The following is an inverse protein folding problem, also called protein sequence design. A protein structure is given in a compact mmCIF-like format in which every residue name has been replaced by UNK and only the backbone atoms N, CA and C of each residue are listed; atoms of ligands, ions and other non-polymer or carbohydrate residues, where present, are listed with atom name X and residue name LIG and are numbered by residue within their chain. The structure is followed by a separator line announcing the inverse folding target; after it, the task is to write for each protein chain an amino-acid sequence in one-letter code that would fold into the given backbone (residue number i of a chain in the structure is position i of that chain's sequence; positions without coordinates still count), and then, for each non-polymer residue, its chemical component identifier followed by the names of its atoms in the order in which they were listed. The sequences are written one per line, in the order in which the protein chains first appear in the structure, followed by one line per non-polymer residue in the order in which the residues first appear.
data_IF_507830546900
#
_entry.id   IF_507830546900
#
_cell.length_a   1.000
_cell.length_b   1.000
_cell.length_c   1.000
_cell.angle_alpha   90.00
_cell.angle_beta   90.00
_cell.angle_gamma   90.00
#
_symmetry.space_group_name_H-M   'P 1'
#
loop_
_entity.id
_entity.type
_entity.pdbx_description
1 polymer ?
#
# COMPACT_ATOMS: atom_id res chain seq x y z
N UNK A 1 21.60 -8.79 -22.71
CA UNK A 1 20.44 -8.77 -22.32
C UNK A 1 19.73 -8.50 -20.67
N UNK A 2 19.37 -7.36 -20.14
CA UNK A 2 19.07 -7.32 -19.10
C UNK A 2 17.32 -7.21 -19.33
N UNK A 3 16.81 -8.52 -19.11
CA UNK A 3 15.60 -8.76 -19.08
C UNK A 3 15.00 -7.63 -17.95
N UNK A 4 13.97 -6.86 -17.60
CA UNK A 4 13.11 -6.50 -16.62
C UNK A 4 12.59 -7.14 -16.07
N UNK A 5 11.86 -8.00 -15.35
CA UNK A 5 10.86 -8.47 -14.66
C UNK A 5 10.38 -7.84 -13.61
N UNK A 6 9.32 -7.85 -13.21
CA UNK A 6 8.28 -6.93 -14.11
C UNK A 6 7.81 -5.98 -12.92
N UNK A 7 7.38 -4.81 -13.54
CA UNK A 7 6.10 -3.74 -12.78
C UNK A 7 5.32 -4.12 -12.64
N UNK A 8 4.87 -5.41 -13.01
CA UNK A 8 3.09 -5.44 -12.50
C UNK A 8 2.85 -6.11 -11.64
N UNK A 9 3.82 -6.57 -10.65
CA UNK A 9 3.66 -6.90 -9.66
C UNK A 9 2.89 -5.69 -8.38
N UNK A 10 3.72 -5.00 -8.84
CA UNK A 10 3.36 -3.61 -8.09
C UNK A 10 2.14 -2.69 -7.76
N UNK A 11 1.71 -2.86 -9.11
CA UNK A 11 -0.60 -2.64 -9.62
C UNK A 11 -1.04 -3.10 -8.51
N UNK A 12 -0.55 -3.95 -7.81
CA UNK A 12 -1.64 -4.42 -6.37
C UNK A 12 -1.74 -3.27 -5.44
N UNK A 13 -0.39 -2.74 -5.02
CA UNK A 13 -0.01 -2.10 -3.77
C UNK A 13 -0.44 -0.69 -4.66
N UNK A 14 -0.01 -0.11 -5.67
CA UNK A 14 0.53 1.21 -5.74
C UNK A 14 -0.98 1.87 -6.63
N UNK A 15 -1.75 0.85 -6.80
CA UNK A 15 -2.67 1.51 -7.89
C UNK A 15 -4.50 0.23 -7.14
N UNK A 16 -4.51 -1.27 -6.71
CA UNK A 16 -5.70 -1.26 -6.57
C UNK A 16 -5.57 -1.18 -5.07
N UNK A 17 -5.14 -1.38 -4.16
CA UNK A 17 -5.13 -1.48 -2.65
C UNK A 17 -5.56 0.49 -2.53
N UNK A 18 -4.67 1.01 -3.39
CA UNK A 18 -4.50 2.47 -2.86
C UNK A 18 -6.27 3.31 -3.23
N UNK A 19 -6.95 2.63 -4.47
CA UNK A 19 -7.85 3.00 -4.77
C UNK A 19 -9.25 2.50 -4.22
N UNK A 20 -8.90 1.69 -4.01
CA UNK A 20 -9.70 0.75 -3.14
C UNK A 20 -10.00 1.09 -1.61
N UNK A 21 -9.65 2.49 -1.23
CA UNK A 21 -9.16 2.84 0.25
C UNK A 21 -10.52 4.26 -0.18
N UNK A 22 -10.07 4.42 -1.04
CA UNK A 22 -11.17 5.97 -1.62
C UNK A 22 -12.48 5.41 -2.21
N UNK A 23 -12.41 4.16 -2.98
CA UNK A 23 -13.66 3.66 -3.64
C UNK A 23 -14.72 2.77 -2.76
N UNK A 24 -14.03 2.77 -1.70
CA UNK A 24 -14.78 1.88 -0.37
C UNK A 24 -15.93 2.66 0.42
N UNK A 25 -15.59 4.28 0.13
CA UNK A 25 -16.35 5.35 0.59
C UNK A 25 -17.74 5.49 -0.20
N UNK A 26 -18.90 6.11 0.67
CA UNK A 26 -20.12 6.68 0.38
C UNK A 26 -19.99 8.05 -0.80
N UNK A 27 -19.15 8.54 -0.38
CA UNK A 27 -18.35 9.72 -1.61
C UNK A 27 -17.84 9.62 -2.67
N UNK A 28 -17.80 8.15 -2.76
CA UNK A 28 -16.61 7.65 -4.65
C UNK A 28 -17.52 7.90 -5.86
N UNK A 29 -17.67 7.90 -6.81
CA UNK A 29 -18.54 8.11 -8.13
C UNK A 29 -17.88 7.43 -9.19
N UNK A 30 -18.74 6.65 -10.15
CA UNK A 30 -18.70 5.52 -10.91
C UNK A 30 -17.48 6.47 -12.23
N UNK A 31 -17.14 5.19 -12.52
CA UNK A 31 -15.49 5.58 -13.27
C UNK A 31 -16.03 6.36 -14.76
N UNK A 32 -17.51 6.04 -15.30
CA UNK A 32 -17.53 6.92 -16.14
C UNK A 32 -19.32 7.93 -15.36
N UNK A 33 -19.35 9.13 -15.87
CA UNK A 33 -19.99 10.48 -15.29
C UNK A 33 -20.68 10.21 -17.07
N UNK A 34 -22.59 10.73 -16.46
CA UNK A 34 -23.01 11.10 -17.95
C UNK A 34 -22.61 12.15 -18.74
N UNK A 35 -22.84 12.89 -19.91
CA UNK A 35 -22.21 14.08 -20.33
C UNK A 35 -23.17 14.95 -19.64
N UNK A 36 -23.89 14.78 -19.17
CA UNK A 36 -25.07 16.05 -19.15
C UNK A 36 -24.76 16.28 -17.34
N UNK A 37 -24.03 15.40 -16.43
CA UNK A 37 -23.45 16.03 -15.69
C UNK A 37 -22.49 16.68 -15.31
N UNK A 38 -21.82 16.52 -16.47
CA UNK A 38 -20.59 17.49 -16.61
C UNK A 38 -20.31 19.00 -17.81
N UNK A 39 -20.57 20.31 -16.92
CA UNK A 39 -21.15 21.16 -17.63
C UNK A 39 -19.97 22.16 -17.07
N UNK A 40 -19.21 22.64 -15.74
CA UNK A 40 -18.25 23.30 -14.95
C UNK A 40 -16.62 22.93 -15.44
N UNK A 41 -15.97 23.94 -15.64
CA UNK A 41 -14.72 23.85 -15.54
C UNK A 41 -14.20 23.01 -14.35
N UNK A 42 -14.72 23.14 -13.38
CA UNK A 42 -14.38 22.61 -11.80
C UNK A 42 -14.99 20.75 -11.89
N UNK A 43 -15.91 20.51 -12.31
CA UNK A 43 -16.19 19.13 -12.98
C UNK A 43 -15.70 18.32 -13.78
N UNK A 44 -14.89 19.04 -14.92
CA UNK A 44 -14.09 18.68 -15.99
C UNK A 44 -12.81 18.50 -15.16
N UNK A 45 -12.07 19.24 -14.17
CA UNK A 45 -10.94 18.72 -13.32
C UNK A 45 -11.04 17.72 -12.23
N UNK A 46 -12.04 17.58 -12.38
CA UNK A 46 -12.53 16.10 -11.22
C UNK A 46 -12.30 14.93 -11.90
N UNK A 47 -12.28 15.03 -13.10
CA UNK A 47 -12.75 13.67 -14.34
C UNK A 47 -11.15 13.10 -14.80
N UNK A 48 -9.89 13.91 -14.24
CA UNK A 48 -8.68 13.62 -14.62
C UNK A 48 -8.34 12.84 -14.04
N UNK A 49 -8.91 11.06 -13.97
CA UNK A 49 -8.12 9.92 -13.45
C UNK A 49 -7.56 9.47 -14.82
N UNK A 50 -6.48 8.09 -14.21
CA UNK A 50 -5.45 7.48 -14.79
C UNK A 50 -6.02 6.19 -15.80
N UNK A 51 -6.21 5.65 -16.63
CA UNK A 51 -6.22 5.02 -17.28
C UNK A 51 -5.92 5.02 -19.18
N UNK A 52 -5.75 3.94 -19.36
CA UNK A 52 -5.07 3.99 -21.16
C UNK A 52 -5.41 2.43 -21.82
N UNK A 53 -4.88 2.48 -23.31
CA UNK A 53 -5.80 1.91 -24.25
C UNK A 53 -5.21 0.33 -24.75
N UNK A 54 -6.02 0.45 -26.06
CA UNK A 54 -5.77 -1.34 -26.52
C UNK A 54 -5.58 -1.07 -28.31
N UNK A 55 -4.78 -1.59 -28.81
CA UNK A 55 -4.26 -1.53 -29.88
C UNK A 55 -5.30 -2.06 -31.46
N UNK A 56 -6.04 -2.34 -31.18
CA UNK A 56 -6.73 -2.23 -32.26
C UNK A 56 -8.06 -1.39 -32.58
N UNK A 57 -8.61 -1.21 -31.32
CA UNK A 57 -9.36 0.18 -31.04
C UNK A 57 -8.50 1.39 -31.29
N UNK A 58 -7.29 1.47 -31.51
CA UNK A 58 -5.63 3.00 -31.59
C UNK A 58 -6.08 2.84 -33.06
N UNK A 59 -6.12 1.65 -33.65
CA UNK A 59 -6.21 2.10 -35.12
C UNK A 59 -6.97 2.26 -36.31
N UNK A 60 -8.66 1.91 -35.52
CA UNK A 60 -9.63 2.26 -35.91
C UNK A 60 -10.14 3.80 -35.44
N UNK A 61 -9.50 3.80 -34.72
CA UNK A 61 -9.58 5.12 -34.00
C UNK A 61 -8.81 6.44 -33.88
N UNK A 62 -7.62 5.93 -34.87
CA UNK A 62 -6.39 7.00 -34.97
C UNK A 62 -6.98 8.26 -34.98
N UNK A 63 -6.04 9.45 -35.16
CA UNK A 63 -6.61 10.69 -35.21
C UNK A 63 -7.97 11.07 -34.93
N UNK A 64 -8.95 9.92 -34.51
CA UNK A 64 -10.24 10.52 -33.97
C UNK A 64 -10.71 10.71 -32.54
N UNK A 65 -12.15 10.80 -32.26
CA UNK A 65 -12.55 10.53 -31.00
C UNK A 65 -13.19 9.26 -30.44
N UNK A 66 -13.53 8.80 -29.68
CA UNK A 66 -14.43 7.78 -29.13
C UNK A 66 -15.71 7.91 -27.68
N UNK A 67 -16.17 7.37 -27.22
CA UNK A 67 -16.76 6.92 -26.25
C UNK A 67 -16.25 5.79 -25.62
N UNK A 68 -16.87 5.37 -24.66
CA UNK A 68 -16.70 4.39 -23.67
C UNK A 68 -16.88 2.77 -24.21
N UNK A 69 -18.10 2.75 -25.08
CA UNK A 69 -18.60 1.97 -25.55
C UNK A 69 -17.90 1.42 -26.80
N UNK A 70 -17.05 1.88 -27.59
CA UNK A 70 -16.39 1.94 -28.60
C UNK A 70 -15.03 1.05 -28.40
N UNK A 71 -14.08 0.77 -27.01
CA UNK A 71 -13.56 0.27 -26.43
C UNK A 71 -14.26 -1.56 -26.10
N UNK A 72 -15.34 -1.35 -25.61
CA UNK A 72 -16.07 -2.75 -25.23
C UNK A 72 -16.78 -3.78 -26.68
N UNK A 73 -16.63 -2.87 -27.76
CA UNK A 73 -16.82 -3.06 -28.94
C UNK A 73 -15.98 -3.89 -29.61
N UNK A 74 -14.72 -3.50 -29.19
CA UNK A 74 -13.66 -3.97 -30.03
C UNK A 74 -13.08 -5.21 -28.90
N UNK A 75 -13.11 -5.11 -27.63
CA UNK A 75 -12.88 -6.07 -26.81
C UNK A 75 -13.80 -7.28 -27.30
N UNK A 76 -14.98 -7.51 -27.68
CA UNK A 76 -16.00 -8.37 -27.92
C UNK A 76 -15.48 -8.65 -29.00
N UNK A 77 -15.17 -7.91 -30.11
CA UNK A 77 -14.66 -8.55 -30.99
C UNK A 77 -13.32 -9.44 -31.25
N UNK A 78 -12.50 -9.26 -30.96
CA UNK A 78 -11.46 -10.04 -30.00
C UNK A 78 -11.86 -11.37 -29.15
N UNK A 79 -12.83 -11.22 -28.12
CA UNK A 79 -13.23 -12.58 -27.68
C UNK A 79 -13.91 -13.59 -29.05
N UNK A 80 -14.32 -12.80 -29.99
CA UNK A 80 -15.03 -13.60 -30.74
C UNK A 80 -14.27 -14.39 -31.39
N UNK A 81 -12.84 -13.37 -32.14
CA UNK A 81 -11.84 -14.08 -32.71
C UNK A 81 -11.24 -14.77 -31.88
N UNK A 82 -11.20 -15.12 -30.84
CA UNK A 82 -10.55 -15.97 -29.93
C UNK A 82 -11.29 -17.24 -29.62
N UNK A 83 -12.33 -17.30 -29.33
CA UNK A 83 -12.78 -18.15 -29.23
C UNK A 83 -12.82 -18.48 -27.94
N UNK A 84 -12.83 -17.18 -26.99
CA UNK A 84 -12.87 -17.13 -25.86
C UNK A 84 -14.51 -17.10 -24.84
N UNK A 85 -14.26 -17.71 -23.91
CA UNK A 85 -16.05 -18.24 -23.39
C UNK A 85 -15.95 -16.92 -22.44
N UNK A 86 -17.16 -15.96 -22.19
CA UNK A 86 -17.43 -15.39 -21.44
C UNK A 86 -19.01 -15.52 -21.27
N UNK A 87 -19.59 -15.51 -19.90
CA UNK A 87 -20.99 -15.48 -19.58
C UNK A 87 -21.89 -14.71 -20.07
N UNK A 88 -21.53 -13.68 -20.44
CA UNK A 88 -21.96 -12.23 -20.73
C UNK A 88 -21.35 -11.34 -22.16
N UNK A 89 -21.85 -10.13 -22.58
CA UNK A 89 -21.07 -9.68 -23.39
C UNK A 89 -20.52 -8.65 -22.71
N UNK A 90 -19.23 -8.22 -23.29
CA UNK A 90 -17.67 -7.35 -22.83
C UNK A 90 -18.78 -6.21 -21.79
N UNK A 91 -19.86 -6.05 -22.91
CA UNK A 91 -20.71 -4.93 -22.62
C UNK A 91 -21.51 -4.74 -21.25
N UNK A 92 -22.22 -5.80 -21.06
CA UNK A 92 -22.46 -6.19 -19.85
C UNK A 92 -21.99 -6.49 -18.37
N UNK A 93 -20.72 -7.02 -18.63
CA UNK A 93 -19.67 -7.16 -17.86
C UNK A 93 -19.46 -6.00 -17.41
N UNK A 94 -18.47 -4.76 -18.65
CA UNK A 94 -18.05 -3.96 -17.83
C UNK A 94 -18.77 -2.70 -17.42
N UNK A 95 -19.97 -2.55 -18.00
CA UNK A 95 -21.00 -1.82 -17.19
C UNK A 95 -21.67 -1.92 -15.88
N UNK A 96 -21.04 -2.86 -15.52
CA UNK A 96 -21.38 -2.98 -13.61
C UNK A 96 -19.93 -2.95 -12.71
N UNK A 97 -18.96 -2.50 -13.76
CA UNK A 97 -18.12 -2.34 -13.35
C UNK A 97 -17.38 -0.59 -13.77
N UNK A 98 -18.48 -0.07 -14.24
CA UNK A 98 -17.95 1.77 -14.81
C UNK A 98 -19.03 2.10 -14.63
N UNK A 99 -20.17 1.85 -14.48
CA UNK A 99 -21.41 2.67 -14.43
C UNK A 99 -21.99 2.93 -12.88
N UNK A 100 -21.52 2.24 -12.09
CA UNK A 100 -21.94 2.56 -10.17
C UNK A 100 -21.16 2.40 -9.86
N UNK A 101 -20.07 2.84 -8.83
CA UNK A 101 -19.25 3.15 -7.42
C UNK A 101 -18.30 1.96 -6.85
N UNK A 102 -17.78 2.22 -6.30
CA UNK A 102 -17.24 0.98 -5.42
C UNK A 102 -17.10 -0.71 -6.20
N UNK A 103 -16.65 -1.28 -5.13
CA UNK A 103 -16.35 -3.05 -5.78
C UNK A 103 -17.45 -3.86 -4.55
N UNK A 104 -17.11 -5.01 -4.95
CA UNK A 104 -17.93 -5.97 -4.26
C UNK A 104 -16.99 -6.41 -3.00
N UNK A 105 -17.28 -6.77 -1.58
CA UNK A 105 -16.80 -7.95 -1.11
C UNK A 105 -17.59 -9.03 -1.31
N UNK A 106 -16.67 -9.95 -1.74
CA UNK A 106 -16.91 -11.55 -2.58
C UNK A 106 -16.71 -12.61 -0.93
N UNK A 107 -17.97 -13.06 -0.12
CA UNK A 107 -17.54 -14.03 1.25
C UNK A 107 -18.26 -15.16 0.81
N UNK A 108 -17.09 -16.24 1.02
CA UNK A 108 -16.98 -17.73 0.29
C UNK A 108 -17.47 -18.63 1.67
N UNK A 109 -18.34 -19.01 1.75
CA UNK A 109 -18.77 -20.14 2.90
C UNK A 109 -17.85 -21.77 2.41
N UNK A 110 -16.75 -22.11 2.83
CA UNK A 110 -16.48 -23.29 2.32
C UNK A 110 -16.73 -24.20 2.97
N UNK A 111 -17.77 -24.44 4.10
CA UNK A 111 -18.41 -25.32 4.52
C UNK A 111 -19.73 -25.83 3.81
N UNK A 112 -19.95 -24.72 2.94
CA UNK A 112 -21.07 -25.20 2.29
C UNK A 112 -21.36 -24.78 0.07
N UNK A 113 -20.09 -24.10 0.36
CA UNK A 113 -19.82 -23.32 -0.85
C UNK A 113 -20.53 -22.49 -1.74
N UNK A 114 -21.11 -21.79 -0.76
CA UNK A 114 -21.93 -20.00 -0.64
C UNK A 114 -21.27 -19.75 -1.12
N UNK A 115 -21.27 -18.85 -1.86
CA UNK A 115 -20.80 -17.59 -2.11
C UNK A 115 -21.80 -16.47 -2.02
N UNK A 116 -21.17 -15.61 -1.91
CA UNK A 116 -22.18 -14.06 -1.88
C UNK A 116 -21.70 -12.68 -2.35
N UNK A 117 -21.72 -12.08 -2.72
CA UNK A 117 -21.44 -10.59 -2.88
C UNK A 117 -22.11 -9.72 -2.38
N UNK A 118 -21.70 -8.24 -1.80
CA UNK A 118 -22.08 -7.32 -1.28
C UNK A 118 -20.80 -5.83 -1.68
N UNK A 119 -21.97 -4.84 -2.14
CA UNK A 119 -20.69 -3.33 -2.10
C UNK A 119 -20.21 -3.67 -0.73
N UNK A 120 -19.03 -3.18 -0.64
CA UNK A 120 -17.78 -2.95 0.60
C UNK A 120 -18.02 -1.54 1.09
N UNK A 121 -18.46 -1.59 2.32
CA UNK A 121 -17.79 0.02 2.44
C UNK A 121 -17.13 0.01 3.77
N UNK A 122 -15.74 0.98 3.84
CA UNK A 122 -15.69 0.82 5.14
C UNK A 122 -16.22 1.09 6.40
N UNK A 123 -17.24 2.46 6.81
CA UNK A 123 -17.89 2.51 7.27
C UNK A 123 -19.23 2.04 6.76
N UNK A 124 -19.52 0.55 7.82
CA UNK A 124 -21.11 -0.09 7.65
C UNK A 124 -22.18 0.80 7.86
N UNK A 125 -21.97 2.03 8.71
CA UNK A 125 -23.06 2.87 8.80
C UNK A 125 -23.64 3.85 8.05
N UNK A 126 -22.46 4.16 6.94
CA UNK A 126 -22.88 4.75 5.62
C UNK A 126 -23.91 4.58 4.75
N UNK A 127 -25.15 5.61 4.41
CA UNK A 127 -26.07 5.54 3.81
C UNK A 127 -25.47 5.88 2.40
N UNK A 128 -25.49 5.46 1.50
CA UNK A 128 -25.40 5.59 0.03
C UNK A 128 -26.58 6.01 -0.73
N UNK A 129 -26.20 7.39 -0.93
CA UNK A 129 -27.38 8.07 -1.36
C UNK A 129 -27.26 8.29 -2.93
N UNK A 130 -26.45 7.48 -3.41
CA UNK A 130 -26.19 7.45 -5.07
C UNK A 130 -27.06 6.10 -5.60
N UNK A 131 -28.01 6.71 -6.28
CA UNK A 131 -28.80 4.88 -6.45
C UNK A 131 -27.73 4.22 -7.49
N UNK A 132 -27.84 2.84 -8.13
CA UNK A 132 -27.24 1.91 -8.99
C UNK A 132 -28.44 1.49 -9.39
N UNK A 133 -28.19 1.42 -11.10
CA UNK A 133 -29.38 0.66 -12.29
C UNK A 133 -29.02 -0.67 -11.89
N UNK A 134 -27.52 -1.03 -11.40
CA UNK A 134 -27.67 -2.73 -11.49
C UNK A 134 -27.68 -3.41 -9.79
N UNK A 135 -28.34 -2.26 -8.66
CA UNK A 135 -28.20 -2.13 -7.61
C UNK A 135 -27.19 -3.14 -6.50
N UNK A 136 -25.96 -2.43 -6.95
CA UNK A 136 -24.67 -2.69 -6.67
C UNK A 136 -24.57 -4.18 -6.65
N UNK A 137 -24.68 -5.16 -7.76
CA UNK A 137 -24.80 -6.56 -7.93
C UNK A 137 -23.13 -6.78 -9.29
N UNK A 138 -22.32 -7.30 -9.17
CA UNK A 138 -21.44 -6.68 -10.60
C UNK A 138 -21.13 -8.68 -10.82
N UNK A 139 -20.69 -8.24 -11.79
CA UNK A 139 -20.28 -9.86 -12.51
C UNK A 139 -18.70 -10.05 -12.41
N UNK A 140 -18.57 -11.14 -11.04
CA UNK A 140 -17.20 -11.39 -10.70
C UNK A 140 -16.82 -12.40 -11.34
N UNK A 141 -15.39 -11.92 -11.73
CA UNK A 141 -14.75 -13.59 -12.59
C UNK A 141 -13.92 -13.52 -11.06
N UNK A 142 -13.97 -14.95 -10.53
CA UNK A 142 -13.35 -15.76 -9.48
C UNK A 142 -12.40 -16.69 -9.84
N UNK A 143 -11.16 -15.93 -10.10
CA UNK A 143 -9.72 -16.99 -9.67
C UNK A 143 -9.33 -17.39 -8.39
N UNK A 144 -9.37 -18.98 -8.37
CA UNK A 144 -9.55 -19.57 -7.35
C UNK A 144 -8.07 -20.75 -7.08
N UNK A 145 -7.95 -21.16 -6.20
CA UNK A 145 -6.60 -22.04 -5.85
C UNK A 145 -7.37 -22.92 -4.55
N UNK A 146 -7.31 -24.32 -4.63
CA UNK A 146 -7.50 -25.38 -3.39
C UNK A 146 -6.27 -25.82 -3.20
N UNK A 147 -5.95 -25.63 -1.86
CA UNK A 147 -4.73 -26.51 -1.32
C UNK A 147 -3.66 -26.46 -2.17
N UNK A 148 -2.64 -25.24 -2.76
CA UNK A 148 -2.09 -25.40 -3.38
C UNK A 148 -2.06 -25.12 -5.00
N UNK A 149 -3.37 -25.87 -5.43
CA UNK A 149 -3.92 -26.26 -6.43
C UNK A 149 -4.79 -25.12 -7.20
N UNK A 150 -4.13 -24.40 -8.68
CA UNK A 150 -5.54 -23.70 -9.30
C UNK A 150 -6.52 -24.48 -9.87
N UNK A 151 -7.73 -23.56 -9.94
CA UNK A 151 -8.75 -24.10 -10.34
C UNK A 151 -8.99 -23.34 -11.19
N UNK A 152 -10.16 -24.10 -12.49
CA UNK A 152 -11.02 -23.70 -13.39
C UNK A 152 -11.81 -22.42 -12.61
N UNK A 153 -11.43 -20.70 -13.60
CA UNK A 153 -12.20 -19.69 -13.22
C UNK A 153 -13.81 -20.29 -12.65
N UNK A 154 -14.23 -19.38 -11.95
CA UNK A 154 -15.75 -19.30 -11.62
C UNK A 154 -16.51 -18.14 -11.58
N UNK A 155 -17.64 -17.87 -12.73
CA UNK A 155 -18.29 -16.04 -12.02
C UNK A 155 -19.18 -16.77 -11.49
N UNK A 156 -19.64 -15.42 -10.18
CA UNK A 156 -20.28 -15.19 -9.90
C UNK A 156 -21.18 -13.89 -10.41
N UNK A 157 -22.46 -14.57 -11.21
CA UNK A 157 -23.17 -13.47 -11.74
C UNK A 157 -24.51 -12.99 -11.44
N UNK A 158 -24.98 -14.10 -9.63
CA UNK A 158 -25.76 -12.95 -9.08
C UNK A 158 -25.31 -12.93 -7.56
N UNK A 159 -26.05 -12.15 -7.20
CA UNK A 159 -25.54 -12.22 -5.52
C UNK A 159 -25.37 -13.01 -4.98
N UNK A 160 -25.77 -14.47 -5.14
CA UNK A 160 -25.30 -15.56 -4.47
C UNK A 160 -25.65 -16.63 -5.32
N UNK A 161 -24.14 -17.09 -5.12
CA UNK A 161 -24.01 -18.85 -5.76
C UNK A 161 -23.68 -19.71 -5.06
N UNK A 162 -24.02 -21.19 -5.61
CA UNK A 162 -23.79 -22.61 -4.77
C UNK A 162 -22.32 -23.20 -5.53
N UNK A 163 -21.41 -22.95 -5.08
CA UNK A 163 -19.81 -23.61 -5.72
C UNK A 163 -19.54 -25.02 -4.76
N UNK A 164 -19.74 -26.19 -5.40
CA UNK A 164 -19.57 -27.63 -4.59
C UNK A 164 -17.84 -27.35 -4.34
N UNK A 165 -17.57 -27.25 -5.46
CA UNK A 165 -16.17 -27.55 -5.72
C UNK A 165 -15.21 -26.13 -4.46
N UNK A 166 -15.94 -25.70 -4.19
CA UNK A 166 -15.09 -24.42 -3.23
C UNK A 166 -15.81 -25.20 -1.61
N UNK A 167 -16.36 -25.88 -1.30
CA UNK A 167 -16.28 -26.74 0.01
C UNK A 167 -15.22 -27.73 -0.21
N UNK A 168 -14.67 -27.31 1.38
CA UNK A 168 -13.42 -27.66 1.94
C UNK A 168 -13.65 -28.70 2.58
N UNK A 169 -12.58 -29.83 3.22
CA UNK A 169 -12.57 -30.77 4.35
C UNK A 169 -11.50 -31.21 4.44
N UNK A 170 -11.44 -31.68 6.09
CA UNK A 170 -10.13 -31.64 6.80
C UNK A 170 -9.29 -30.65 6.97
N UNK A 171 -8.39 -30.75 6.05
CA UNK A 171 -7.23 -29.38 6.36
C UNK A 171 -7.32 -28.35 5.13
N UNK A 172 -7.96 -29.06 3.51
CA UNK A 172 -8.30 -28.16 2.74
C UNK A 172 -8.33 -26.43 3.11
N UNK A 173 -8.01 -25.41 2.23
CA UNK A 173 -8.23 -24.53 2.20
C UNK A 173 -8.42 -24.02 0.91
N UNK A 174 -9.11 -22.56 0.51
CA UNK A 174 -9.31 -22.22 -0.76
C UNK A 174 -8.58 -20.58 -0.16
N UNK A 175 -8.40 -19.96 -1.46
CA UNK A 175 -7.50 -18.60 -1.73
C UNK A 175 -8.32 -18.20 -2.99
N UNK A 176 -9.30 -17.22 -2.78
CA UNK A 176 -9.59 -16.29 -4.07
C UNK A 176 -9.39 -15.48 -4.24
N UNK A 177 -9.55 -14.97 -5.53
CA UNK A 177 -8.59 -13.84 -6.59
C UNK A 177 -6.97 -13.88 -6.60
N UNK A 178 -6.98 -15.06 -7.38
CA UNK A 178 -5.49 -14.95 -7.86
C UNK A 178 -4.83 -14.07 -7.67
N UNK A 179 -4.01 -13.43 -7.67
CA UNK A 179 -2.60 -12.21 -7.91
C UNK A 179 -3.73 -11.06 -7.94
N UNK A 180 -4.86 -10.90 -7.34
CA UNK A 180 -5.70 -9.62 -7.18
C UNK A 180 -6.01 -9.23 -8.28
N UNK A 181 -6.10 -10.07 -9.52
CA UNK A 181 -6.49 -9.96 -10.62
C UNK A 181 -8.04 -9.31 -11.19
N UNK A 182 -8.88 -9.75 -9.96
CA UNK A 182 -10.67 -8.92 -9.84
C UNK A 182 -10.41 -7.81 -9.06
N UNK A 183 -11.28 -7.29 -9.47
CA UNK A 183 -11.25 -5.15 -8.68
C UNK A 183 -12.61 -6.08 -7.27
N UNK A 184 -12.31 -6.69 -6.60
CA UNK A 184 -13.20 -7.16 -5.13
C UNK A 184 -12.14 -7.37 -4.13
N UNK A 185 -12.95 -7.35 -2.84
CA UNK A 185 -12.00 -7.78 -1.63
C UNK A 185 -12.85 -9.36 -1.58
N UNK A 186 -11.98 -10.49 -0.52
CA UNK A 186 -12.36 -12.16 -0.69
C UNK A 186 -12.45 -11.91 1.39
N UNK A 187 -13.86 -12.26 1.69
CA UNK A 187 -13.83 -12.76 2.93
C UNK A 187 -14.10 -14.66 2.63
N UNK A 188 -13.62 -15.19 3.82
CA UNK A 188 -14.23 -16.87 4.13
C UNK A 188 -14.62 -16.69 5.08
N UNK A 189 -15.38 -17.87 5.64
CA UNK A 189 -15.82 -18.65 7.02
C UNK A 189 -14.22 -18.44 7.90
N UNK A 190 -14.67 -18.84 8.93
CA UNK A 190 -13.61 -19.09 10.31
C UNK A 190 -13.08 -19.92 9.75
N UNK A 191 -13.13 -20.89 9.89
CA UNK A 191 -12.64 -22.62 9.18
C UNK A 191 -11.66 -22.19 8.38
N UNK A 192 -11.86 -21.57 7.28
CA UNK A 192 -11.11 -21.04 5.90
C UNK A 192 -9.78 -20.70 6.61
N UNK A 193 -10.41 -19.43 7.40
CA UNK A 193 -9.67 -18.23 7.68
C UNK A 193 -8.40 -18.92 8.20
N UNK A 194 -9.05 -19.91 9.75
CA UNK A 194 -7.77 -20.61 10.59
C UNK A 194 -7.18 -21.66 10.09
N UNK A 195 -7.47 -22.31 8.85
CA UNK A 195 -6.54 -23.34 7.63
C UNK A 195 -5.30 -22.82 7.01
N UNK A 196 -5.85 -21.15 6.52
CA UNK A 196 -5.25 -20.05 5.70
C UNK A 196 -4.27 -19.47 6.80
N UNK A 197 -4.32 -19.24 7.84
CA UNK A 197 -3.21 -18.62 9.49
C UNK A 197 -2.56 -20.00 9.49
N UNK A 198 -2.47 -21.38 9.25
CA UNK A 198 -1.78 -22.65 9.33
C UNK A 198 -1.51 -22.94 8.38
N UNK A 199 -1.55 -22.50 7.24
CA UNK A 199 -0.68 -22.55 6.11
C UNK A 199 0.22 -21.74 6.15
N UNK A 200 0.12 -20.48 6.50
CA UNK A 200 1.37 -19.15 6.41
C UNK A 200 1.93 -19.37 7.57
N UNK A 201 1.56 -19.90 8.37
CA UNK A 201 2.62 -20.27 9.72
C UNK A 201 3.72 -21.44 9.39
N UNK A 202 3.30 -22.50 8.51
CA UNK A 202 3.65 -23.80 8.50
C UNK A 202 4.70 -23.45 6.93
N UNK A 203 4.53 -23.03 6.16
CA UNK A 203 4.91 -23.03 4.55
C UNK A 203 3.97 -21.94 3.88
N UNK A 204 4.03 -20.90 3.97
CA UNK A 204 3.50 -19.37 3.64
C UNK A 204 3.79 -19.79 1.74
N UNK A 205 4.92 -20.34 1.53
CA UNK A 205 5.39 -20.24 -0.26
C UNK A 205 4.23 -21.43 -0.74
N UNK A 206 3.20 -21.72 -0.21
CA UNK A 206 2.33 -22.46 -0.86
C UNK A 206 1.21 -21.38 -1.58
N UNK A 207 1.39 -20.51 -1.05
CA UNK A 207 0.68 -19.40 -1.30
C UNK A 207 1.35 -18.53 -2.17
N UNK A 208 0.44 -18.09 -3.49
CA UNK A 208 1.51 -16.90 -4.39
C UNK A 208 1.90 -15.61 -3.22
N UNK A 209 2.87 -14.80 -3.75
CA UNK A 209 3.11 -13.82 -2.52
C UNK A 209 2.24 -12.59 -2.36
N UNK A 210 1.83 -12.32 -3.57
CA UNK A 210 0.61 -11.50 -4.14
C UNK A 210 -0.52 -11.63 -3.44
N UNK A 211 -0.90 -13.13 -3.19
CA UNK A 211 -2.09 -13.20 -2.38
C UNK A 211 -1.76 -13.48 -1.18
N UNK A 212 -0.57 -13.28 -0.54
CA UNK A 212 -0.08 -13.39 1.01
C UNK A 212 -0.36 -12.00 1.50
N UNK A 213 -0.16 -10.84 0.39
CA UNK A 213 -0.30 -10.21 0.80
C UNK A 213 -1.57 -9.68 0.65
N UNK A 214 -2.32 -9.81 -0.12
CA UNK A 214 -3.61 -9.49 -0.03
C UNK A 214 -4.68 -10.33 0.79
N UNK A 215 -4.29 -11.88 1.38
CA UNK A 215 -4.89 -11.71 2.82
C UNK A 215 -4.82 -11.13 4.40
N UNK A 216 -3.70 -10.46 3.79
CA UNK A 216 -3.43 -9.55 5.06
C UNK A 216 -4.17 -8.02 4.70
N UNK A 217 -3.94 -7.58 3.55
CA UNK A 217 -4.83 -6.06 3.17
C UNK A 217 -6.44 -6.55 2.96
N UNK A 218 -6.98 -7.22 2.94
CA UNK A 218 -8.49 -8.08 2.90
C UNK A 218 -8.51 -7.72 4.61
N UNK A 219 -7.80 -8.79 5.01
CA UNK A 219 -8.47 -9.15 6.91
C UNK A 219 -8.24 -7.52 7.70
N UNK A 220 -7.69 -6.51 7.34
CA UNK A 220 -7.49 -5.32 7.92
C UNK A 220 -8.68 -4.34 7.21
N UNK A 221 -9.43 -4.51 6.27
CA UNK A 221 -9.79 -3.43 5.52
C UNK A 221 -11.55 -4.10 5.91
N UNK A 222 -11.26 -5.85 6.24
CA UNK A 222 -12.39 -6.14 5.96
C UNK A 222 -12.78 -5.71 8.23
N UNK A 223 -11.86 -6.00 8.69
CA UNK A 223 -12.35 -5.64 10.45
C UNK A 223 -12.45 -4.55 10.19
N UNK A 224 -11.79 -3.20 9.64
CA UNK A 224 -12.26 -1.47 9.53
C UNK A 224 -13.86 -1.86 9.00
N UNK A 225 -14.37 -2.25 8.57
CA UNK A 225 -15.62 -2.51 7.81
C UNK A 225 -16.63 -3.73 9.20
N UNK A 226 -16.13 -3.49 10.11
CA UNK A 226 -16.63 -4.70 10.94
C UNK A 226 -17.12 -6.04 10.07
N UNK A 227 -16.68 -6.69 9.29
CA UNK A 227 -17.26 -7.83 9.08
C UNK A 227 -16.26 -9.07 9.67
N UNK A 228 -15.00 -8.91 9.86
CA UNK A 228 -14.12 -9.63 10.92
C UNK A 228 -13.46 -9.08 11.90
N UNK A 229 -13.37 -9.46 13.06
CA UNK A 229 -12.24 -9.15 14.56
C UNK A 229 -10.96 -8.84 13.96
N UNK A 230 -10.90 -7.27 14.62
CA UNK A 230 -9.23 -6.78 14.59
C UNK A 230 -8.64 -7.69 14.58
N UNK A 231 -9.02 -8.75 15.60
CA UNK A 231 -8.02 -9.77 15.98
C UNK A 231 -7.71 -10.93 15.57
N UNK A 232 -8.46 -11.34 14.33
CA UNK A 232 -8.22 -11.71 13.02
C UNK A 232 -7.05 -11.43 11.90
N UNK A 233 -7.42 -9.70 12.09
CA UNK A 233 -6.62 -9.26 10.57
C UNK A 233 -5.02 -8.68 11.73
N UNK A 234 -5.15 -8.80 12.85
CA UNK A 234 -3.42 -8.78 13.58
C UNK A 234 -2.70 -10.27 13.24
N UNK A 235 -3.64 -11.40 13.29
CA UNK A 235 -3.23 -12.51 13.45
C UNK A 235 -2.59 -12.80 11.80
N UNK A 236 -3.19 -12.32 11.36
CA UNK A 236 -2.36 -12.74 9.56
C UNK A 236 -1.20 -12.26 9.64
N UNK A 237 -0.34 -11.54 10.55
CA UNK A 237 0.69 -10.56 10.49
C UNK A 237 1.69 -11.47 11.08
N UNK A 238 1.47 -12.59 12.03
CA UNK A 238 2.25 -13.16 13.13
C UNK A 238 3.24 -14.42 12.02
N UNK A 239 3.02 -14.93 10.91
CA UNK A 239 3.97 -15.08 9.83
C UNK A 239 4.74 -14.40 9.30
N UNK A 240 5.28 -13.26 9.74
CA UNK A 240 5.86 -12.13 8.87
C UNK A 240 7.68 -12.81 9.63
N UNK A 241 7.80 -13.32 10.90
CA UNK A 241 9.26 -13.04 11.00
C UNK A 241 9.65 -14.37 10.18
N UNK A 242 8.73 -15.33 9.50
CA UNK A 242 8.89 -16.14 8.26
C UNK A 242 9.61 -15.67 6.50
N UNK A 243 8.73 -14.15 6.59
CA UNK A 243 8.53 -13.60 5.05
C UNK A 243 9.56 -13.05 5.04
N UNK A 244 9.90 -12.94 3.69
CA UNK A 244 11.47 -12.52 2.77
C UNK A 244 11.00 -11.81 1.85
N UNK A 245 10.03 -11.40 1.35
CA UNK A 245 9.36 -11.26 0.16
C UNK A 245 8.84 -9.97 0.42
N UNK A 246 8.43 -8.50 -0.27
CA UNK A 246 8.29 -7.50 -0.38
C UNK A 246 6.71 -7.78 -0.47
N UNK A 247 5.91 -8.04 -0.85
CA UNK A 247 4.76 -7.22 -1.12
C UNK A 247 3.89 -7.90 0.34
N UNK A 248 3.85 -8.74 0.97
CA UNK A 248 3.05 -9.10 1.95
C UNK A 248 3.61 -7.98 3.71
N UNK A 249 5.15 -8.21 3.48
CA UNK A 249 5.74 -7.20 4.10
C UNK A 249 5.07 -5.34 3.96
N UNK A 250 5.33 -5.15 2.78
CA UNK A 250 4.40 -3.72 2.46
C UNK A 250 2.87 -3.55 2.82
N UNK A 251 2.30 -4.33 2.44
CA UNK A 251 0.78 -4.65 2.96
C UNK A 251 0.68 -4.50 4.57
N UNK A 252 1.79 -5.58 5.03
CA UNK A 252 1.23 -5.40 6.54
C UNK A 252 1.98 -4.16 7.31
N UNK A 253 2.83 -3.32 7.19
CA UNK A 253 3.29 -2.00 7.33
C UNK A 253 2.06 -1.28 6.85
N UNK A 254 2.08 -0.96 5.64
CA UNK A 254 0.44 0.01 5.08
C UNK A 254 -0.73 -0.51 6.29
N UNK A 255 -0.59 -1.26 6.16
CA UNK A 255 -2.40 -1.44 7.69
C UNK A 255 -1.97 -1.27 9.03
N UNK A 256 -0.38 -1.30 9.45
CA UNK A 256 -0.29 -0.95 10.42
C UNK A 256 0.01 0.50 10.67
N UNK A 257 0.39 1.07 9.46
CA UNK A 257 0.30 2.33 9.61
C UNK A 257 -0.79 3.80 10.84
N UNK A 258 -1.85 3.14 10.59
CA UNK A 258 -3.18 3.29 11.20
C UNK A 258 -3.19 3.64 12.73
N UNK A 259 -2.37 1.87 13.19
CA UNK A 259 -2.44 1.64 14.28
C UNK A 259 -0.79 2.46 14.84
N UNK A 260 0.28 2.43 14.51
CA UNK A 260 0.92 3.28 14.87
C UNK A 260 0.50 4.72 15.47
N UNK A 261 0.11 5.50 13.78
CA UNK A 261 -0.59 6.59 13.94
C UNK A 261 -1.36 7.12 15.31
N UNK A 262 -2.33 6.17 15.92
CA UNK A 262 -3.39 6.06 16.51
C UNK A 262 -2.87 5.55 17.82
N UNK A 263 -1.99 4.63 17.97
CA UNK A 263 -1.21 4.05 19.45
C UNK A 263 0.27 4.86 19.99
N UNK A 264 1.03 5.60 19.09
CA UNK A 264 2.47 5.60 19.43
C UNK A 264 2.60 6.53 20.51
N UNK A 265 1.56 7.18 21.24
CA UNK A 265 1.36 8.04 22.31
C UNK A 265 0.57 7.50 23.27
N UNK A 266 0.43 6.09 23.57
CA UNK A 266 -0.78 5.27 24.29
C UNK A 266 0.34 4.37 25.15
N UNK A 267 -0.16 3.63 26.19
CA UNK A 267 0.36 2.11 26.66
C UNK A 267 0.46 1.08 25.49
N UNK A 268 -0.31 0.89 24.25
CA UNK A 268 -0.20 -0.05 23.58
C UNK A 268 0.87 0.17 22.84
N UNK A 269 1.82 1.21 22.96
CA UNK A 269 2.60 1.48 21.76
C UNK A 269 4.11 0.41 22.48
N UNK A 270 4.32 0.22 23.21
CA UNK A 270 5.33 -0.46 23.98
C UNK A 270 5.03 -2.03 23.55
N UNK A 271 4.02 -2.84 24.18
CA UNK A 271 3.67 -4.00 23.52
C UNK A 271 3.84 -4.15 21.81
N UNK A 272 3.41 -3.05 21.03
CA UNK A 272 3.47 -2.93 19.89
C UNK A 272 4.90 -2.75 19.37
N UNK A 273 5.44 -2.15 19.79
CA UNK A 273 6.91 -1.71 19.46
C UNK A 273 7.62 -3.24 19.58
N UNK A 274 7.25 -3.70 20.46
CA UNK A 274 8.23 -5.84 21.10
C UNK A 274 7.55 -6.74 19.79
N UNK A 275 6.15 -6.54 19.72
CA UNK A 275 5.43 -7.46 18.56
C UNK A 275 5.97 -7.21 17.55
N UNK A 276 6.27 -5.58 16.95
CA UNK A 276 6.91 -5.15 15.54
C UNK A 276 8.25 -5.55 15.67
N UNK A 277 9.49 -5.90 16.58
CA UNK A 277 10.91 -5.92 16.77
C UNK A 277 10.50 -7.49 15.96
N UNK A 278 9.87 -8.42 16.80
CA UNK A 278 10.25 -9.84 17.36
C UNK A 278 9.86 -10.24 15.86
N UNK A 279 9.11 -9.23 14.68
CA UNK A 279 8.29 -10.02 13.67
C UNK A 279 10.02 -9.72 12.65
N UNK A 280 10.25 -8.55 12.70
CA UNK A 280 11.43 -7.83 11.85
C UNK A 280 12.77 -8.41 11.79
N UNK A 281 12.85 -8.66 12.81
CA UNK A 281 14.19 -9.28 13.42
C UNK A 281 14.84 -10.52 12.47
N UNK A 282 14.38 -11.10 12.62
CA UNK A 282 14.70 -12.44 11.58
C UNK A 282 14.88 -11.85 9.76
N UNK A 283 14.27 -10.92 9.51
CA UNK A 283 14.34 -10.30 8.11
C UNK A 283 15.53 -9.15 8.04
N UNK A 284 16.03 -8.28 8.79
CA UNK A 284 16.62 -7.58 9.23
C UNK A 284 18.12 -8.59 9.44
N UNK A 285 18.36 -9.26 9.73
CA UNK A 285 19.75 -10.46 9.85
C UNK A 285 19.62 -11.04 8.78
N UNK A 286 18.70 -11.63 8.08
CA UNK A 286 18.38 -12.06 6.65
C UNK A 286 19.45 -10.66 5.50
N UNK A 287 19.26 -9.74 5.57
CA UNK A 287 19.57 -8.43 4.69
C UNK A 287 20.72 -7.91 4.97
N UNK A 288 21.11 -7.84 6.79
CA UNK A 288 22.23 -7.36 7.42
C UNK A 288 23.17 -8.21 7.08
N UNK A 289 23.19 -9.81 6.63
CA UNK A 289 24.42 -11.34 6.37
C UNK A 289 24.91 -10.27 5.00
N UNK A 290 23.67 -10.08 3.88
CA UNK A 290 23.93 -9.74 2.36
C UNK A 290 24.28 -8.63 2.02
N UNK A 291 24.43 -7.59 3.48
CA UNK A 291 25.42 -6.34 3.65
C UNK A 291 26.61 -6.22 3.66
N UNK A 292 26.63 -7.04 4.58
CA UNK A 292 28.42 -7.16 5.76
C UNK A 292 28.99 -8.28 4.68
N UNK A 293 28.54 -9.32 3.83
CA UNK A 293 29.49 -10.20 3.22
C UNK A 293 29.94 -9.94 2.42
N UNK A 294 29.88 -8.73 1.66
CA UNK A 294 30.47 -8.47 0.40
C UNK A 294 29.48 -8.39 -1.06
N UNK A 295 28.59 -9.36 -0.73
CA UNK A 295 26.98 -9.64 -1.74
C UNK A 295 26.37 -8.49 -2.31
N UNK A 296 27.12 -7.61 -2.16
CA UNK A 296 26.01 -6.32 -2.33
C UNK A 296 25.91 -6.39 -3.99
N UNK A 297 26.34 -6.96 -4.75
CA UNK A 297 26.28 -6.99 -6.25
C UNK A 297 25.15 -8.28 -6.54
N UNK A 298 24.42 -8.94 -5.10
CA UNK A 298 23.41 -10.04 -5.72
C UNK A 298 22.31 -9.54 -4.86
N UNK A 299 21.86 -7.85 -4.79
CA UNK A 299 21.03 -7.68 -4.13
C UNK A 299 19.66 -7.44 -5.31
N UNK A 300 19.17 -8.61 -5.83
CA UNK A 300 18.56 -9.39 -6.91
C UNK A 300 17.80 -8.80 -7.20
N UNK A 301 16.13 -8.69 -7.32
CA UNK A 301 15.26 -8.07 -7.54
C UNK A 301 14.77 -6.81 -7.37
N UNK A 302 14.32 -5.73 -8.13
CA UNK A 302 13.64 -4.47 -7.69
C UNK A 302 12.82 -4.82 -6.09
N UNK A 303 12.23 -5.87 -6.13
CA UNK A 303 11.50 -6.31 -4.87
C UNK A 303 12.13 -6.29 -3.36
N UNK A 304 12.97 -7.31 -3.78
CA UNK A 304 14.36 -7.48 -2.63
C UNK A 304 14.76 -6.49 -2.30
N UNK A 305 15.04 -4.83 -3.00
CA UNK A 305 15.52 -4.02 -2.07
C UNK A 305 14.62 -3.41 -1.88
N UNK A 306 13.68 -3.33 -2.56
CA UNK A 306 12.45 -2.21 -1.43
C UNK A 306 11.99 -3.11 0.31
N UNK A 307 12.11 -4.59 -0.26
CA UNK A 307 12.15 -4.92 1.29
C UNK A 307 13.39 -4.90 2.30
N UNK A 308 14.68 -4.74 1.75
CA UNK A 308 15.57 -3.81 2.50
C UNK A 308 15.24 -3.03 3.20
N UNK A 309 14.83 -1.66 2.78
CA UNK A 309 14.61 -0.27 3.06
C UNK A 309 13.68 -0.84 3.90
N UNK A 310 12.70 -1.73 3.84
CA UNK A 310 11.49 -1.74 4.84
C UNK A 310 12.11 -2.38 5.92
N UNK A 311 13.01 -3.56 5.85
CA UNK A 311 13.36 -4.53 7.14
C UNK A 311 14.33 -3.49 8.45
N UNK A 312 15.32 -2.51 7.34
CA UNK A 312 16.17 -1.83 8.28
C UNK A 312 15.09 -0.54 8.64
N UNK A 313 14.46 0.11 7.87
CA UNK A 313 13.23 1.00 8.19
C UNK A 313 12.53 0.82 9.79
N UNK A 314 11.74 -0.66 9.72
CA UNK A 314 11.34 -0.74 10.80
C UNK A 314 11.96 -1.64 12.17
N UNK A 315 13.04 -2.40 11.50
CA UNK A 315 14.01 -2.67 12.61
C UNK A 315 14.31 -1.45 13.61
N UNK A 316 15.03 -0.64 12.95
CA UNK A 316 15.20 0.31 13.58
C UNK A 316 14.52 1.49 14.22
N UNK A 317 13.63 1.57 14.12
CA UNK A 317 12.43 2.43 14.44
C UNK A 317 11.93 1.58 15.57
N UNK A 318 11.92 0.02 15.43
CA UNK A 318 11.04 -0.88 16.43
C UNK A 318 12.64 -0.93 18.32
N UNK A 319 13.92 -0.65 17.50
CA UNK A 319 15.02 -0.55 18.73
C UNK A 319 15.76 -1.67 18.37
N UNK A 320 15.66 -2.30 17.32
CA UNK A 320 16.87 -3.74 16.66
C UNK A 320 18.28 -2.80 17.20
N UNK A 321 18.46 -3.18 18.66
CA UNK A 321 20.06 -3.13 18.72
C UNK A 321 21.27 -2.62 17.50
N UNK A 322 21.22 -4.20 17.12
CA UNK A 322 22.20 -4.48 16.24
C UNK A 322 21.60 -3.49 14.52
N UNK A 323 20.58 -2.85 14.22
CA UNK A 323 20.17 -1.98 13.31
C UNK A 323 20.13 -0.54 13.65
N UNK A 324 20.65 0.04 14.92
CA UNK A 324 21.44 1.26 15.50
C UNK A 324 22.21 1.30 15.38
N UNK A 325 23.35 0.23 15.83
CA UNK A 325 24.76 0.27 15.47
C UNK A 325 25.48 0.11 14.51
N UNK A 326 24.80 -0.35 13.49
CA UNK A 326 25.05 0.03 11.89
C UNK A 326 24.87 1.17 11.33
N UNK A 327 23.22 1.24 11.47
CA UNK A 327 23.09 2.71 10.54
C UNK A 327 23.97 4.31 11.39
N UNK A 328 24.23 4.13 12.65
CA UNK A 328 24.74 5.54 13.34
C UNK A 328 26.13 5.23 12.84
N UNK A 329 26.65 3.92 12.73
CA UNK A 329 28.23 3.36 12.62
C UNK A 329 28.16 4.23 11.36
N UNK A 330 27.64 3.81 9.86
CA UNK A 330 27.75 4.50 8.75
C UNK A 330 27.96 6.07 8.61
N UNK A 331 26.59 6.63 9.55
CA UNK A 331 26.38 7.93 9.65
C UNK A 331 27.66 8.44 10.20
N UNK A 332 28.72 8.16 11.12
CA UNK A 332 29.85 8.28 11.55
C UNK A 332 30.41 8.60 10.95
N UNK A 333 30.60 7.39 9.94
CA UNK A 333 31.58 7.11 8.82
C UNK A 333 31.59 8.46 8.04
N UNK A 334 30.66 8.78 7.69
CA UNK A 334 30.01 9.88 6.47
C UNK A 334 30.37 11.25 7.22
N UNK A 335 30.15 11.33 8.56
CA UNK A 335 30.62 12.26 8.96
C UNK A 335 32.31 12.90 9.31
N UNK A 336 33.11 11.53 8.95
CA UNK A 336 34.27 11.66 9.48
C UNK A 336 35.05 12.00 7.89
N UNK A 337 34.50 11.68 6.74
CA UNK A 337 34.50 11.92 5.20
C UNK A 337 33.34 12.37 4.28
N UNK A 338 32.98 13.55 5.01
CA UNK A 338 31.73 14.30 4.37
C UNK A 338 31.41 14.57 2.42
N UNK A 339 32.76 14.11 1.99
CA UNK A 339 32.88 14.25 0.58
C UNK A 339 33.28 12.50 -0.15
N UNK A 340 32.83 11.73 0.44
CA UNK A 340 32.40 10.68 0.43
C UNK A 340 31.69 9.56 1.36
N UNK A 341 30.21 9.60 1.08
CA UNK A 341 28.93 8.98 1.58
C UNK A 341 29.12 7.75 1.32
N UNK A 342 29.27 6.93 2.52
CA UNK A 342 29.36 5.64 2.17
C UNK A 342 27.80 4.79 1.99
N UNK A 343 27.16 5.42 2.09
CA UNK A 343 25.67 4.95 2.39
C UNK A 343 25.03 4.93 0.98
N UNK A 344 24.64 3.60 0.53
CA UNK A 344 24.11 3.27 -0.71
C UNK A 344 22.64 4.06 -0.62
N UNK A 345 22.69 4.54 -2.01
CA UNK A 345 21.49 6.01 -1.94
C UNK A 345 19.93 5.13 -1.44
N UNK A 346 19.40 4.20 -1.61
CA UNK A 346 17.90 3.04 -1.21
C UNK A 346 18.05 3.29 0.41
N UNK A 347 19.44 3.08 0.88
CA UNK A 347 18.76 3.13 2.37
C UNK A 347 19.05 4.95 3.17
N UNK A 348 19.76 5.28 2.13
CA UNK A 348 19.94 6.79 2.55
C UNK A 348 18.97 7.24 3.44
N UNK A 349 17.35 7.26 3.53
CA UNK A 349 16.08 8.01 4.13
C UNK A 349 16.47 7.36 5.49
N UNK A 350 15.93 5.99 5.45
CA UNK A 350 16.24 5.35 6.76
C UNK A 350 17.65 5.63 7.68
N UNK A 351 18.69 5.74 6.88
CA UNK A 351 19.66 5.98 8.01
C UNK A 351 20.19 6.73 8.30
N UNK A 352 19.67 8.08 7.43
CA UNK A 352 19.93 9.51 8.17
C UNK A 352 19.04 9.78 9.36
N UNK A 353 17.47 9.04 9.11
CA UNK A 353 16.35 9.64 9.92
C UNK A 353 16.81 8.69 11.22
N UNK A 354 17.43 7.33 11.27
CA UNK A 354 17.63 6.65 11.96
C UNK A 354 18.99 7.37 13.26
N UNK A 355 19.82 7.63 12.27
CA UNK A 355 21.10 8.45 13.16
C UNK A 355 20.97 9.65 13.30
N UNK A 356 20.45 10.49 13.14
CA UNK A 356 19.63 11.80 13.45
C UNK A 356 18.60 11.45 14.85
N UNK A 357 17.83 10.73 14.94
CA UNK A 357 17.22 10.27 15.87
C UNK A 357 17.60 9.63 17.15
N UNK A 358 18.89 8.83 16.88
CA UNK A 358 19.94 7.80 17.77
C UNK A 358 20.98 8.98 18.30
N UNK A 359 21.26 10.37 17.34
CA UNK A 359 21.93 11.34 17.89
C UNK A 359 21.44 12.75 18.73
N UNK A 360 22.31 13.97 18.78
CA UNK A 360 22.31 14.82 19.04
C UNK A 360 22.49 16.00 18.35
N UNK A 361 23.47 17.09 18.26
CA UNK A 361 22.88 18.82 17.97
C UNK A 361 23.80 18.40 16.66
N UNK A 362 24.99 17.41 17.35
CA UNK A 362 25.90 17.66 16.16
C UNK A 362 25.95 16.30 15.04
N UNK A 363 25.17 15.30 15.03
CA UNK A 363 24.31 14.42 13.52
C UNK A 363 23.51 15.33 12.97
N UNK A 364 22.27 16.48 13.42
CA UNK A 364 21.81 16.63 13.12
C UNK A 364 22.28 18.51 12.09
N UNK A 365 23.35 18.88 12.92
CA UNK A 365 23.51 20.12 12.27
C UNK A 365 24.14 19.42 11.17
N UNK A 366 25.16 18.63 11.20
CA UNK A 366 26.00 17.81 10.04
C UNK A 366 24.89 17.68 8.88
N UNK A 367 23.81 16.85 9.23
CA UNK A 367 22.79 16.58 8.55
C UNK A 367 22.13 17.86 7.73
N UNK A 368 21.91 18.68 8.36
CA UNK A 368 21.30 20.92 8.08
C UNK A 368 22.61 21.16 7.01
N UNK A 369 23.64 20.88 7.12
CA UNK A 369 25.41 21.04 6.20
C UNK A 369 25.15 20.44 5.19
N UNK A 370 24.81 19.15 5.30
CA UNK A 370 24.73 18.19 3.63
C UNK A 370 23.21 18.88 2.97
N UNK A 371 22.22 19.29 3.83
CA UNK A 371 20.69 19.16 3.09
C UNK A 371 21.49 20.80 2.17
N UNK A 372 21.87 22.05 2.81
CA UNK A 372 22.02 23.26 2.46
C UNK A 372 22.84 23.20 1.50
N UNK A 373 24.24 22.10 1.10
CA UNK A 373 24.99 22.19 0.53
C UNK A 373 24.64 20.99 -0.76
N UNK A 374 23.22 20.50 -0.72
CA UNK A 374 22.85 19.00 -1.43
C UNK A 374 22.55 19.96 -2.90
N UNK A 375 22.76 18.99 -4.15
CA UNK A 375 22.66 20.21 -5.69
C UNK A 375 21.94 19.08 -6.17
N UNK A 376 21.30 17.66 -5.18
CA UNK A 376 20.75 17.14 -6.09
C UNK A 376 19.71 17.09 -5.57
N UNK A 377 18.13 17.13 -5.68
CA UNK A 377 16.55 17.74 -5.48
C UNK A 377 16.23 16.75 -4.35
N UNK A 378 16.49 14.98 -4.73
CA UNK A 378 15.75 13.99 -4.34
C UNK A 378 16.97 13.63 -3.18
N UNK A 379 18.38 14.20 -3.28
CA UNK A 379 19.07 13.98 -1.90
C UNK A 379 18.84 14.70 -0.52
N UNK A 380 18.62 16.04 -1.03
CA UNK A 380 17.98 17.42 -0.52
C UNK A 380 16.73 16.63 0.62
N UNK A 381 15.79 16.53 -0.36
CA UNK A 381 14.60 15.84 0.26
C UNK A 381 14.78 14.82 1.00
N UNK A 382 15.33 13.51 1.16
CA UNK A 382 15.90 12.75 1.91
C UNK A 382 16.74 13.64 3.14
N UNK A 383 17.11 14.58 3.43
CA UNK A 383 18.24 15.09 4.22
C UNK A 383 16.85 16.05 5.12
N UNK A 384 15.96 16.22 4.19
CA UNK A 384 15.12 17.39 4.60
C UNK A 384 14.38 16.72 6.02
N UNK A 385 13.77 15.22 5.29
CA UNK A 385 12.78 13.96 5.82
C UNK A 385 13.75 14.08 7.12
N UNK A 386 15.02 13.43 7.15
CA UNK A 386 15.20 12.82 8.43
C UNK A 386 15.90 14.32 9.31
N UNK A 387 16.47 15.06 9.13
CA UNK A 387 15.95 16.29 9.85
C UNK A 387 15.27 16.18 10.71
N UNK A 388 13.94 15.77 10.57
CA UNK A 388 12.65 15.61 11.14
C UNK A 388 12.64 14.88 12.45
N UNK A 389 13.74 13.55 12.25
CA UNK A 389 13.42 12.49 12.76
C UNK A 389 14.60 12.34 14.09
N UNK A 390 14.92 13.79 14.54
CA UNK A 390 15.33 13.99 15.70
C UNK A 390 14.36 13.71 17.06
N UNK A 391 14.96 13.05 17.94
CA UNK A 391 14.43 13.28 19.38
C UNK A 391 14.40 14.40 20.18
N UNK A 392 14.64 15.60 19.73
CA UNK A 392 15.21 17.23 20.64
C UNK A 392 14.05 18.09 20.52
N UNK A 393 13.56 18.20 21.44
CA UNK A 393 12.08 19.33 20.92
C UNK A 393 12.70 20.90 20.54
N UNK A 394 13.85 21.23 21.16
CA UNK A 394 14.85 22.38 20.83
C UNK A 394 14.90 22.28 18.83
N UNK A 395 15.35 21.41 18.81
CA UNK A 395 15.90 21.05 17.27
C UNK A 395 14.87 21.14 16.05
N UNK A 396 13.62 20.45 16.33
CA UNK A 396 12.41 20.68 16.03
C UNK A 396 11.66 21.83 16.39
N UNK A 397 11.96 22.68 16.90
CA UNK A 397 11.45 23.88 16.97
C UNK A 397 12.14 24.67 16.22
N UNK A 398 13.64 24.80 16.44
CA UNK A 398 14.85 25.45 15.67
C UNK A 398 13.92 25.55 14.21
N UNK A 399 13.72 23.67 13.40
CA UNK A 399 13.43 23.38 12.35
C UNK A 399 12.42 24.24 11.68
N UNK A 400 11.35 23.71 12.44
CA UNK A 400 9.93 25.04 12.60
C UNK A 400 9.94 26.17 11.80
N UNK A 401 11.15 26.79 12.94
CA UNK A 401 11.59 28.41 12.19
C UNK A 401 12.05 28.49 10.56
N UNK A 402 12.95 27.45 10.51
CA UNK A 402 13.48 27.47 8.85
C UNK A 402 12.44 27.19 8.09
N UNK A 403 11.48 27.00 8.40
CA UNK A 403 10.64 26.95 7.12
C UNK A 403 9.90 28.16 7.17
N UNK A 404 10.06 29.06 7.26
CA UNK A 404 9.27 30.59 7.33
C UNK A 404 10.66 31.62 6.28
N UNK A 405 11.83 30.71 6.58
CA UNK A 405 12.79 31.21 5.91
C UNK A 405 13.25 30.63 4.77
N UNK A 406 13.29 31.64 3.34
CA UNK A 406 12.81 31.01 2.20
C UNK A 406 14.51 30.61 1.51
N UNK A 407 15.44 31.51 2.59
CA UNK A 407 16.56 31.09 1.83
C UNK A 407 17.28 29.34 2.47
N UNK A 408 16.67 29.37 3.65
CA UNK A 408 16.94 27.78 4.08
C UNK A 408 16.20 26.79 3.69
N UNK A 409 14.45 26.95 3.71
CA UNK A 409 13.65 26.41 3.23
C UNK A 409 13.03 27.00 1.89
N UNK A 410 12.68 26.47 0.66
CA UNK A 410 12.16 26.62 0.13
C UNK A 410 10.65 26.91 0.20
N UNK A 411 10.16 27.70 -0.37
CA UNK A 411 8.81 27.94 -0.33
C UNK A 411 7.71 26.50 -0.34
N UNK A 412 7.91 25.71 -1.99
CA UNK A 412 7.47 24.96 -2.12
C UNK A 412 7.61 23.79 -1.35
N UNK A 413 8.72 23.62 -0.60
CA UNK A 413 9.02 22.78 0.66
C UNK A 413 8.56 23.03 1.96
N UNK A 414 7.92 24.23 2.35
CA UNK A 414 8.14 24.66 3.57
C UNK A 414 6.49 23.79 4.65
N UNK A 415 5.57 23.26 3.59
CA UNK A 415 4.74 23.20 3.69
C UNK A 415 4.78 20.88 4.21
N UNK A 416 5.52 20.10 2.98
CA UNK A 416 6.18 19.10 3.16
C UNK A 416 7.21 19.17 4.88
N UNK A 417 7.47 20.28 4.72
CA UNK A 417 8.85 19.97 6.14
C UNK A 417 7.90 19.74 7.61
N UNK A 418 6.99 21.11 7.14
CA UNK A 418 5.67 21.07 8.69
C UNK A 418 5.79 19.43 8.68
N UNK A 419 5.10 18.50 7.63
CA UNK A 419 4.30 17.76 7.84
C UNK A 419 4.86 16.31 7.90
N UNK A 420 6.37 16.38 7.89
CA UNK A 420 7.62 15.79 8.28
C UNK A 420 7.51 15.99 9.80
N UNK A 421 7.89 16.63 10.48
CA UNK A 421 7.87 17.42 11.70
C UNK A 421 6.78 16.99 12.59
N UNK A 422 5.43 16.83 12.09
CA UNK A 422 4.03 16.85 12.87
C UNK A 422 3.93 15.13 12.52
N UNK A 423 4.55 14.19 12.09
CA UNK A 423 4.51 13.01 11.84
C UNK A 423 5.56 12.52 12.81
N UNK A 424 6.48 13.38 13.64
CA UNK A 424 7.57 12.80 14.77
C UNK A 424 6.35 12.51 15.59
N UNK A 425 6.76 11.75 16.45
CA UNK A 425 6.02 11.89 18.14
C UNK A 425 6.38 12.93 18.63
N UNK A 426 7.57 13.57 18.71
CA UNK A 426 7.65 14.94 19.93
C UNK A 426 7.21 16.06 18.95
N UNK A 427 7.46 15.80 17.68
CA UNK A 427 6.87 17.29 16.47
C UNK A 427 5.38 17.46 16.68
N UNK A 428 4.79 16.56 16.60
CA UNK A 428 3.60 16.30 16.09
C UNK A 428 2.70 17.71 17.51
N UNK A 429 2.80 17.52 18.58
CA UNK A 429 2.08 18.84 19.61
C UNK A 429 2.89 20.45 18.82
N UNK A 430 4.19 20.33 18.58
CA UNK A 430 5.16 21.39 18.37
C UNK A 430 4.45 21.75 16.81
N UNK A 431 4.59 21.18 15.74
CA UNK A 431 3.85 21.31 14.34
C UNK A 431 2.48 21.82 14.30
N UNK A 432 1.36 21.47 15.23
CA UNK A 432 0.17 21.84 15.82
C UNK A 432 0.04 23.17 16.41
N UNK A 433 0.91 23.54 17.08
CA UNK A 433 0.64 25.15 17.67
C UNK A 433 1.40 25.85 16.97
N UNK A 434 2.45 25.55 16.25
CA UNK A 434 3.51 26.39 15.16
C UNK A 434 2.84 26.79 13.87
N UNK A 435 1.59 25.68 13.60
CA UNK A 435 0.64 26.16 12.19
C UNK A 435 -0.47 27.31 12.60
N UNK A 436 -0.90 26.82 14.13
CA UNK A 436 -1.90 27.90 14.97
C UNK A 436 -1.47 29.12 14.77
N UNK A 437 -0.58 29.63 15.41
CA UNK A 437 0.25 30.52 15.59
C UNK A 437 0.58 31.66 14.93
N UNK A 438 0.74 30.62 13.37
CA UNK A 438 1.34 31.15 12.26
C UNK A 438 0.53 31.14 11.17
N UNK A 439 -0.59 30.99 11.42
CA UNK A 439 -1.66 30.80 10.37
C UNK A 439 -2.08 31.64 9.70
N UNK A 440 -1.89 33.41 10.04
CA UNK A 440 -2.00 34.13 8.93
C UNK A 440 -0.95 34.55 7.97
N UNK A 441 0.45 34.36 8.54
CA UNK A 441 1.84 34.56 7.92
C UNK A 441 1.26 33.30 6.54
N UNK A 442 0.93 32.04 6.84
CA UNK A 442 1.14 30.83 5.92
C UNK A 442 -0.05 30.91 4.96
N UNK A 443 -0.91 31.71 5.29
CA UNK A 443 -2.05 32.23 4.31
C UNK A 443 -2.22 33.50 3.41
N UNK A 444 -1.39 34.32 4.04
CA UNK A 444 -0.93 35.83 3.31
C UNK A 444 0.15 35.76 2.87
N UNK A 445 0.76 34.83 2.17
CA UNK A 445 2.16 35.10 1.51
C UNK A 445 2.60 33.73 0.73
#
# INVERSE_FOLDING_TARGET
MCTVPPQKDLIVLGDVHRVFAVDALASSHPLSSREDEINKPAQISELFDAISYSKTYLKDFAYNNTVGDDLWDHLQTAVEATGTSLPHRVHDIMNRWVLQMGFPVVTINTSTGLLSQRHFLLDPESVVDRPSEFNYEWYVPIKWMKTGVEQNQTWLLEKTATVNEMKTTGAEWIVANLNVTGYYRVNYDMGNWERLLTQLSSNHQVIPVINRAQLIDDAFNLARATIVDTTLALRTTKYLSNETEYMPWESALDNLDYFFLMFDRSEVYGPMQDYVRKQVEPLFEHFKILLTTGLRSRLGTLTTRYNQVNAIRMACSSGVKSCLDLTTGWYKQWMQNPANNPIHPNLRTTVYCSAIAAGGAAEWDFGLKMFLAASIATEADKLRSALACTKQPWLLNRYLEYTLDAKKIRKQDATSTIVYIASNVVGQSLAWDFVRERWDYMFSQ
#
